data_IF_382608340103
#
_entry.id   IF_382608340103
#
_cell.length_a   1.000
_cell.length_b   1.000
_cell.length_c   1.000
_cell.angle_alpha   90.00
_cell.angle_beta   90.00
_cell.angle_gamma   90.00
#
_symmetry.space_group_name_H-M   'P 1'
#
loop_
_entity.id
_entity.type
_entity.pdbx_description
1 polymer ?
#
# COMPACT_ATOMS: atom_id res chain seq x y z
N UNK A 1 -17.87 -57.18 25.80
CA UNK A 1 -18.26 -55.91 25.23
C UNK A 1 -16.59 -55.15 24.49
N UNK A 2 -16.98 -55.49 23.39
CA UNK A 2 -15.34 -55.21 22.82
C UNK A 2 -14.90 -53.83 22.24
N UNK A 3 -13.80 -53.53 22.52
CA UNK A 3 -13.61 -52.02 22.34
C UNK A 3 -13.02 -51.90 20.99
N UNK A 4 -13.44 -50.92 20.07
CA UNK A 4 -12.47 -50.53 19.04
C UNK A 4 -11.67 -49.71 18.46
N UNK A 5 -10.38 -50.25 18.04
CA UNK A 5 -9.18 -49.93 18.32
C UNK A 5 -9.24 -48.57 17.64
N UNK A 6 -8.17 -47.31 18.01
CA UNK A 6 -7.93 -46.09 17.58
C UNK A 6 -7.32 -46.05 16.24
N UNK A 7 -8.22 -45.61 15.21
CA UNK A 7 -7.25 -44.78 13.92
C UNK A 7 -6.38 -43.82 14.18
N UNK A 8 -4.83 -44.29 14.12
CA UNK A 8 -3.89 -43.39 14.35
C UNK A 8 -3.85 -42.27 13.06
N UNK A 9 -3.92 -41.79 12.21
CA UNK A 9 -3.91 -41.14 11.15
C UNK A 9 -1.97 -40.75 11.46
N UNK A 10 -1.26 -41.44 10.52
CA UNK A 10 -0.17 -40.79 10.36
C UNK A 10 -0.16 -39.61 9.52
N UNK A 11 0.37 -38.21 9.83
CA UNK A 11 0.10 -37.27 8.64
C UNK A 11 1.68 -37.50 7.95
N UNK A 12 1.22 -38.43 6.80
CA UNK A 12 2.56 -38.25 5.99
C UNK A 12 2.98 -36.57 5.49
N UNK A 13 4.84 -36.38 5.63
CA UNK A 13 5.22 -35.54 5.32
C UNK A 13 5.39 -35.18 4.02
N UNK A 14 5.00 -34.12 3.05
CA UNK A 14 4.72 -33.75 1.42
C UNK A 14 6.28 -34.06 1.37
N UNK A 15 5.76 -34.88 -0.37
CA UNK A 15 7.23 -35.46 -0.90
C UNK A 15 7.97 -34.37 -1.62
N UNK A 16 9.22 -34.33 -1.39
CA UNK A 16 10.16 -33.89 -1.61
C UNK A 16 10.19 -33.25 -2.83
N UNK A 17 9.56 -33.99 -3.97
CA UNK A 17 9.53 -34.48 -5.69
C UNK A 17 8.89 -33.31 -6.38
N UNK A 18 8.46 -32.11 -5.97
CA UNK A 18 7.59 -31.53 -6.29
C UNK A 18 8.13 -29.83 -6.20
N UNK A 19 8.78 -29.59 -5.80
CA UNK A 19 9.25 -28.08 -5.52
C UNK A 19 10.42 -28.06 -6.77
N UNK A 20 9.43 -27.38 -7.69
CA UNK A 20 10.48 -26.78 -8.63
C UNK A 20 10.84 -25.72 -8.54
N UNK A 21 12.09 -25.29 -7.85
CA UNK A 21 12.75 -24.80 -7.44
C UNK A 21 13.39 -23.71 -8.59
N UNK A 22 12.98 -23.06 -8.60
CA UNK A 22 14.17 -21.81 -9.88
C UNK A 22 14.99 -21.33 -9.04
N UNK A 23 16.28 -21.19 -9.25
CA UNK A 23 16.90 -20.10 -8.40
C UNK A 23 16.61 -18.86 -9.18
N UNK A 24 15.94 -17.75 -8.46
CA UNK A 24 15.96 -16.49 -8.59
C UNK A 24 17.07 -15.87 -8.12
N UNK A 25 18.24 -15.95 -9.02
CA UNK A 25 19.02 -14.41 -8.90
C UNK A 25 18.93 -12.76 -8.57
N UNK A 26 18.99 -11.97 -8.54
CA UNK A 26 18.06 -11.06 -8.67
C UNK A 26 18.91 -9.92 -10.15
N UNK A 27 18.92 -10.71 -11.07
CA UNK A 27 19.27 -10.09 -12.22
C UNK A 27 17.97 -9.15 -12.60
N UNK A 28 18.02 -8.21 -12.35
CA UNK A 28 17.25 -7.41 -14.07
C UNK A 28 16.94 -8.66 -14.65
N UNK A 29 15.73 -9.07 -14.93
CA UNK A 29 15.00 -9.92 -15.74
C UNK A 29 15.21 -9.47 -17.20
N UNK A 30 15.79 -9.62 -18.43
CA UNK A 30 16.03 -9.11 -19.50
C UNK A 30 14.34 -9.44 -20.37
N UNK A 31 14.04 -7.98 -21.03
CA UNK A 31 12.73 -8.34 -21.52
C UNK A 31 12.48 -9.55 -22.11
N UNK A 32 13.34 -10.37 -22.65
CA UNK A 32 12.79 -11.60 -23.59
C UNK A 32 12.73 -12.51 -22.19
N UNK A 33 13.41 -12.40 -21.06
CA UNK A 33 12.95 -13.43 -19.85
C UNK A 33 11.79 -13.39 -19.64
N UNK A 34 11.49 -11.79 -19.39
CA UNK A 34 9.92 -11.53 -18.62
C UNK A 34 9.26 -12.14 -19.86
N UNK A 35 9.20 -12.19 -21.10
CA UNK A 35 8.06 -12.58 -22.20
C UNK A 35 7.68 -13.61 -22.39
N UNK A 36 9.13 -14.48 -21.97
CA UNK A 36 8.79 -15.96 -22.19
C UNK A 36 8.31 -16.51 -20.91
N UNK A 37 8.40 -16.08 -19.40
CA UNK A 37 7.77 -16.46 -18.38
C UNK A 37 6.71 -15.82 -18.59
N UNK A 38 6.05 -14.68 -19.27
CA UNK A 38 4.85 -14.79 -19.35
C UNK A 38 3.95 -15.53 -20.31
N UNK A 39 4.64 -16.18 -21.16
CA UNK A 39 4.30 -17.39 -21.94
C UNK A 39 3.84 -18.69 -21.25
N UNK A 40 5.00 -19.10 -20.34
CA UNK A 40 4.62 -20.01 -19.77
C UNK A 40 3.77 -20.38 -18.75
N UNK A 41 3.19 -18.94 -18.21
CA UNK A 41 1.92 -18.38 -17.25
C UNK A 41 0.59 -18.25 -18.36
N UNK A 42 0.89 -18.54 -19.56
CA UNK A 42 0.00 -17.85 -20.91
C UNK A 42 -1.35 -18.30 -20.55
N UNK A 43 -1.89 -19.80 -20.52
CA UNK A 43 -3.24 -20.34 -20.11
C UNK A 43 -4.15 -19.30 -19.29
N UNK A 44 -3.29 -18.50 -18.51
CA UNK A 44 -4.19 -17.80 -17.52
C UNK A 44 -4.32 -16.15 -17.95
N UNK A 45 -4.05 -15.82 -18.99
CA UNK A 45 -4.25 -14.38 -19.29
C UNK A 45 -5.29 -14.27 -20.50
N UNK A 46 -6.24 -13.42 -20.70
CA UNK A 46 -6.92 -13.45 -21.67
C UNK A 46 -6.20 -12.86 -22.63
N UNK A 47 -6.34 -13.31 -24.26
CA UNK A 47 -5.89 -12.35 -24.90
C UNK A 47 -5.51 -10.65 -25.18
N UNK A 48 -6.31 -10.45 -24.84
CA UNK A 48 -6.54 -8.69 -24.87
C UNK A 48 -5.12 -8.25 -23.97
N UNK A 49 -5.29 -9.19 -22.86
CA UNK A 49 -4.08 -8.69 -21.34
C UNK A 49 -2.67 -9.00 -22.18
N UNK A 50 -2.51 -10.07 -22.51
CA UNK A 50 -1.36 -10.34 -23.20
C UNK A 50 -0.72 -9.08 -24.53
N UNK A 51 -1.89 -8.64 -24.99
CA UNK A 51 -1.65 -7.69 -26.60
C UNK A 51 -1.19 -6.71 -25.35
N UNK A 52 -1.95 -5.59 -24.47
CA UNK A 52 -1.27 -4.80 -23.56
C UNK A 52 -0.11 -4.65 -22.88
N UNK A 53 0.08 -5.81 -22.17
CA UNK A 53 1.06 -6.06 -21.54
C UNK A 53 2.33 -5.97 -22.57
N UNK A 54 2.50 -6.64 -24.14
CA UNK A 54 3.04 -6.56 -24.80
C UNK A 54 3.49 -5.90 -25.75
N UNK A 55 2.66 -5.07 -25.73
CA UNK A 55 2.61 -3.23 -26.37
C UNK A 55 3.45 -2.91 -25.60
N UNK A 56 3.22 -2.53 -24.11
CA UNK A 56 3.95 -1.86 -22.98
C UNK A 56 5.43 -2.06 -23.06
N UNK A 57 5.76 -3.34 -23.37
CA UNK A 57 7.23 -3.62 -23.32
C UNK A 57 7.96 -3.66 -24.56
N UNK A 58 7.38 -3.04 -25.61
CA UNK A 58 7.93 -2.94 -26.84
C UNK A 58 8.33 -2.06 -26.92
N UNK A 59 8.14 -1.04 -26.88
CA UNK A 59 8.65 0.48 -26.39
C UNK A 59 9.90 0.89 -26.88
N UNK A 60 10.41 1.57 -27.79
CA UNK A 60 11.82 1.75 -27.84
C UNK A 60 12.92 3.02 -27.14
N UNK A 61 14.30 3.24 -27.14
CA UNK A 61 14.77 4.07 -25.81
C UNK A 61 13.82 5.68 -26.26
N UNK A 62 13.70 5.85 -24.49
CA UNK A 62 12.99 7.01 -24.74
C UNK A 62 11.45 6.82 -24.40
N UNK A 63 10.79 5.53 -24.36
CA UNK A 63 9.47 5.41 -24.65
C UNK A 63 8.78 5.26 -23.02
N UNK A 64 7.87 6.01 -22.63
CA UNK A 64 7.38 5.89 -21.20
C UNK A 64 7.91 7.09 -20.45
N UNK A 65 8.86 7.60 -20.81
CA UNK A 65 8.68 9.22 -20.34
C UNK A 65 7.59 9.57 -19.31
N UNK A 66 7.54 10.37 -17.97
CA UNK A 66 6.39 11.32 -17.32
C UNK A 66 5.09 11.69 -18.91
N UNK A 67 5.60 12.12 -19.65
CA UNK A 67 4.92 12.62 -20.50
C UNK A 67 4.53 12.25 -21.54
N UNK A 68 4.80 10.75 -21.88
CA UNK A 68 4.91 9.91 -23.08
C UNK A 68 3.16 9.42 -23.11
N UNK A 69 2.39 10.22 -23.63
CA UNK A 69 1.06 9.71 -23.75
C UNK A 69 0.53 8.41 -24.20
N UNK A 70 1.08 8.34 -25.50
CA UNK A 70 1.18 6.82 -26.44
C UNK A 70 1.49 6.04 -25.37
N UNK A 71 2.49 5.54 -25.01
CA UNK A 71 2.85 4.87 -23.96
C UNK A 71 1.90 4.56 -22.22
N UNK A 72 1.39 5.71 -21.89
CA UNK A 72 0.43 5.86 -20.93
C UNK A 72 -0.65 5.76 -21.51
N UNK A 73 -1.47 5.99 -22.52
CA UNK A 73 -2.53 5.13 -23.29
C UNK A 73 -2.83 4.08 -23.25
N UNK A 74 -1.77 3.13 -23.49
CA UNK A 74 -1.90 1.78 -23.32
C UNK A 74 -2.07 1.02 -21.88
N UNK A 75 -0.99 1.74 -20.91
CA UNK A 75 -1.76 1.68 -19.72
C UNK A 75 -2.83 1.80 -19.14
N UNK A 76 -3.59 3.10 -19.00
CA UNK A 76 -4.65 3.58 -19.16
C UNK A 76 -5.93 2.48 -19.41
N UNK A 77 -6.07 2.17 -21.09
CA UNK A 77 -6.52 0.76 -21.59
C UNK A 77 -6.54 -0.72 -20.87
N UNK A 78 -6.05 -0.67 -19.97
CA UNK A 78 -6.00 -2.02 -18.95
C UNK A 78 -6.95 -1.64 -17.94
N UNK A 79 -7.59 -1.04 -17.74
CA UNK A 79 -7.91 -0.45 -16.66
C UNK A 79 -9.78 -0.52 -17.42
N UNK A 80 -10.66 -1.15 -16.79
CA UNK A 80 -12.51 -0.68 -16.76
C UNK A 80 -13.17 -0.20 -15.89
N UNK A 81 -12.80 1.18 -16.04
CA UNK A 81 -13.28 2.54 -14.91
C UNK A 81 -14.55 3.04 -15.40
N UNK A 82 -15.37 3.40 -14.52
CA UNK A 82 -16.68 4.36 -15.21
C UNK A 82 -15.44 5.61 -15.32
N UNK A 83 -15.53 5.85 -16.51
CA UNK A 83 -15.44 7.23 -17.61
C UNK A 83 -15.85 8.29 -17.46
N UNK A 84 -16.84 8.47 -17.07
CA UNK A 84 -18.44 9.11 -16.42
C UNK A 84 -17.70 10.65 -15.46
N UNK A 85 -17.06 9.76 -14.52
CA UNK A 85 -16.22 10.35 -13.38
C UNK A 85 -15.46 9.92 -13.54
N UNK A 86 -14.76 11.58 -13.39
CA UNK A 86 -12.76 11.95 -12.87
C UNK A 86 -12.42 11.27 -11.62
N UNK A 87 -11.66 10.04 -11.49
CA UNK A 87 -11.25 9.10 -9.80
C UNK A 87 -10.31 10.27 -9.49
N UNK A 88 -10.13 11.01 -8.47
CA UNK A 88 -8.72 11.67 -8.24
C UNK A 88 -8.58 11.32 -6.56
N UNK A 89 -9.47 10.24 -6.01
CA UNK A 89 -9.24 9.57 -4.99
C UNK A 89 -8.23 7.80 -4.84
N UNK A 90 -7.85 8.10 -5.34
CA UNK A 90 -6.71 6.89 -5.51
C UNK A 90 -6.53 6.59 -4.24
N UNK A 91 -5.95 7.52 -3.79
CA UNK A 91 -5.34 6.86 -2.39
C UNK A 91 -6.50 6.44 -1.32
N UNK A 92 -7.96 6.61 -1.62
CA UNK A 92 -8.68 5.81 -0.80
C UNK A 92 -8.10 3.96 -1.19
N UNK A 93 -8.58 3.96 -2.25
CA UNK A 93 -8.78 2.36 -3.12
C UNK A 93 -8.26 2.52 -4.38
N UNK A 94 -7.91 2.44 -5.46
CA UNK A 94 -7.55 2.22 -6.74
C UNK A 94 -8.28 1.01 -7.17
N UNK A 95 -8.67 0.88 -8.52
CA UNK A 95 -9.22 -0.25 -9.60
C UNK A 95 -7.90 -1.03 -9.58
N UNK A 96 -8.31 -2.30 -10.25
CA UNK A 96 -7.34 -3.38 -10.38
C UNK A 96 -7.07 -3.25 -11.69
N UNK A 97 -6.28 -3.24 -12.34
CA UNK A 97 -6.09 -4.00 -13.86
C UNK A 97 -7.07 -4.55 -14.12
N UNK A 98 -7.67 -4.84 -15.45
CA UNK A 98 -8.64 -5.69 -15.85
C UNK A 98 -8.24 -7.58 -15.97
N UNK A 99 -6.88 -7.23 -15.95
CA UNK A 99 -6.04 -8.74 -15.83
C UNK A 99 -6.11 -9.31 -15.26
N UNK A 100 -6.06 -8.44 -13.90
CA UNK A 100 -6.01 -8.79 -12.34
C UNK A 100 -7.74 -9.23 -11.84
N UNK A 101 -8.66 -8.57 -11.92
CA UNK A 101 -9.76 -8.87 -12.13
C UNK A 101 -10.13 -10.25 -12.59
N UNK A 102 -10.11 -10.69 -13.94
CA UNK A 102 -9.91 -11.54 -14.47
C UNK A 102 -9.50 -12.83 -13.72
N UNK A 103 -8.20 -12.84 -13.27
CA UNK A 103 -7.39 -13.72 -12.63
C UNK A 103 -8.52 -14.27 -11.15
N UNK A 104 -8.60 -13.15 -10.56
CA UNK A 104 -9.64 -13.56 -9.24
C UNK A 104 -11.31 -13.93 -9.61
N UNK A 105 -11.83 -13.77 -10.62
CA UNK A 105 -12.92 -13.90 -10.80
C UNK A 105 -12.79 -15.69 -11.37
N UNK A 106 -11.58 -15.77 -11.91
CA UNK A 106 -11.46 -17.19 -12.54
C UNK A 106 -11.22 -17.92 -11.40
N UNK A 107 -10.16 -18.03 -10.48
CA UNK A 107 -10.03 -18.44 -9.06
C UNK A 107 -11.16 -18.37 -7.95
N UNK A 108 -12.39 -17.60 -8.06
CA UNK A 108 -13.52 -17.77 -7.62
C UNK A 108 -14.42 -18.50 -7.94
N UNK A 109 -14.44 -18.48 -9.10
CA UNK A 109 -15.56 -19.55 -10.26
C UNK A 109 -14.50 -21.31 -9.87
N UNK A 110 -13.37 -21.39 -10.00
CA UNK A 110 -12.63 -22.37 -10.09
C UNK A 110 -13.33 -23.32 -8.99
N UNK A 111 -12.72 -22.33 -7.63
CA UNK A 111 -13.08 -22.23 -6.09
C UNK A 111 -14.44 -22.95 -5.41
N UNK A 112 -15.85 -22.18 -6.65
CA UNK A 112 -16.83 -22.49 -6.29
C UNK A 112 -17.44 -23.77 -7.12
N UNK A 113 -16.48 -24.69 -7.92
CA UNK A 113 -16.90 -25.80 -8.61
C UNK A 113 -16.50 -26.94 -7.64
N UNK A 114 -15.20 -26.94 -6.88
CA UNK A 114 -15.24 -28.08 -5.56
C UNK A 114 -14.45 -27.42 -4.59
N UNK A 115 -15.60 -26.78 -3.67
CA UNK A 115 -14.53 -25.77 -2.62
C UNK A 115 -13.49 -26.49 -1.52
N UNK A 116 -13.47 -27.38 -0.82
CA UNK A 116 -12.58 -27.57 -0.25
C UNK A 116 -11.36 -28.08 -0.94
N UNK A 117 -11.75 -28.87 -2.24
CA UNK A 117 -10.40 -29.19 -3.02
C UNK A 117 -9.71 -28.29 -4.13
N UNK A 118 -10.75 -27.88 -4.95
CA UNK A 118 -9.97 -26.44 -5.36
C UNK A 118 -9.36 -25.16 -4.42
N UNK A 119 -10.17 -24.42 -3.24
CA UNK A 119 -9.36 -23.93 -2.69
C UNK A 119 -8.21 -23.88 -2.06
N UNK A 120 -8.84 -25.13 -0.55
CA UNK A 120 -7.60 -25.54 0.29
C UNK A 120 -6.49 -26.11 -0.27
N UNK A 121 -7.07 -27.19 -1.63
CA UNK A 121 -5.65 -28.18 -1.90
C UNK A 121 -4.98 -27.59 -3.19
N UNK A 122 -5.62 -26.68 -4.20
CA UNK A 122 -5.08 -25.79 -5.33
C UNK A 122 -5.23 -24.71 -5.22
N UNK A 123 -5.71 -23.61 -4.66
CA UNK A 123 -5.42 -22.01 -4.64
C UNK A 123 -4.74 -21.30 -3.51
N UNK A 124 -4.83 -21.99 -2.08
CA UNK A 124 -3.98 -22.04 -1.17
C UNK A 124 -2.55 -22.58 -1.37
N UNK A 125 -2.51 -23.25 -1.68
CA UNK A 125 -0.60 -23.62 -1.65
C UNK A 125 0.14 -22.66 -2.89
N UNK A 126 -0.54 -21.95 -3.42
CA UNK A 126 -0.04 -20.77 -4.39
C UNK A 126 0.62 -19.95 -4.01
N UNK A 127 -0.25 -19.59 -2.95
CA UNK A 127 -0.11 -18.19 -1.58
C UNK A 127 0.98 -18.29 -1.75
N UNK A 128 1.79 -19.64 -1.68
CA UNK A 128 3.64 -19.37 -1.00
C UNK A 128 4.71 -18.33 -2.00
N UNK A 129 3.75 -19.03 -3.13
CA UNK A 129 4.61 -18.19 -4.57
C UNK A 129 4.31 -16.57 -4.40
N UNK A 130 2.89 -16.18 -4.58
CA UNK A 130 2.41 -14.69 -4.00
C UNK A 130 3.41 -14.25 -2.70
N UNK A 131 3.63 -15.10 -1.62
CA UNK A 131 4.62 -14.46 -0.79
C UNK A 131 5.92 -14.33 -1.10
N UNK A 132 6.46 -15.24 -1.48
CA UNK A 132 8.06 -15.07 -2.68
C UNK A 132 8.30 -13.64 -3.21
N UNK A 133 6.79 -13.57 -4.33
CA UNK A 133 6.91 -12.34 -4.94
C UNK A 133 7.08 -11.01 -4.18
N UNK A 134 6.18 -10.83 -3.24
CA UNK A 134 5.89 -9.31 -2.35
C UNK A 134 6.51 -9.53 -1.89
N UNK A 135 7.94 -10.53 -1.20
CA UNK A 135 9.11 -10.51 -0.76
C UNK A 135 10.25 -10.33 -1.42
N UNK A 136 10.71 -10.78 -2.53
CA UNK A 136 11.27 -10.07 -3.53
C UNK A 136 10.83 -8.90 -4.12
N UNK A 137 10.01 -7.98 -3.89
CA UNK A 137 9.61 -6.95 -3.90
C UNK A 137 10.04 -5.98 -3.16
N UNK A 138 9.66 -6.22 -1.88
CA UNK A 138 9.48 -5.79 -0.52
C UNK A 138 11.60 -5.23 0.04
N UNK A 139 11.81 -6.60 -0.49
CA UNK A 139 13.74 -6.68 0.01
C UNK A 139 13.85 -7.25 1.50
N UNK A 140 12.44 -8.65 1.21
CA UNK A 140 12.90 -9.41 2.77
C UNK A 140 12.62 -10.88 2.39
N UNK A 141 13.06 -11.84 3.59
CA UNK A 141 13.09 -13.02 3.06
C UNK A 141 11.23 -13.25 3.41
N UNK A 142 10.44 -14.15 2.35
CA UNK A 142 9.38 -14.73 2.45
C UNK A 142 9.13 -15.00 3.76
N UNK A 143 10.05 -15.71 4.63
CA UNK A 143 9.72 -16.14 6.05
C UNK A 143 9.35 -15.05 6.81
N UNK A 144 9.35 -14.10 6.91
CA UNK A 144 9.18 -12.61 6.98
C UNK A 144 8.01 -11.81 6.75
N UNK A 145 7.68 -12.51 6.29
CA UNK A 145 6.13 -11.87 5.18
C UNK A 145 4.84 -12.27 5.77
N UNK A 146 3.85 -11.97 6.10
CA UNK A 146 2.33 -12.45 6.12
C UNK A 146 1.34 -12.02 5.21
N UNK A 147 0.50 -11.95 4.22
CA UNK A 147 -0.81 -12.04 3.18
C UNK A 147 -1.71 -11.29 4.30
N UNK A 148 -2.30 -10.53 4.24
CA UNK A 148 -3.21 -9.85 5.43
C UNK A 148 -4.19 -9.24 4.34
N UNK A 149 -5.58 -8.69 4.92
CA UNK A 149 -6.90 -8.30 3.92
C UNK A 149 -6.32 -6.78 3.52
N UNK A 150 -4.94 -6.20 4.14
CA UNK A 150 -5.39 -4.18 4.17
C UNK A 150 -3.84 -4.04 5.17
N UNK A 151 -4.01 -2.52 4.99
CA UNK A 151 -3.09 -2.41 5.89
C UNK A 151 -3.32 -2.30 7.22
N UNK A 152 -4.52 -2.00 7.65
CA UNK A 152 -5.35 -1.94 8.88
C UNK A 152 -5.57 -2.99 10.11
N UNK A 153 -5.16 -4.74 9.60
CA UNK A 153 -5.15 -5.68 10.02
C UNK A 153 -3.44 -6.06 10.10
N UNK A 154 -3.11 -5.39 8.93
CA UNK A 154 -1.43 -5.64 9.68
C UNK A 154 -1.27 -4.30 10.74
N UNK A 155 -1.26 -3.67 10.45
CA UNK A 155 -1.45 -2.54 11.82
C UNK A 155 -2.07 -2.70 12.81
N UNK A 156 -2.94 -3.10 13.27
CA UNK A 156 -3.73 -3.94 14.31
C UNK A 156 -3.33 -4.52 14.84
N UNK A 157 -2.45 -5.68 14.08
CA UNK A 157 -1.88 -7.15 14.73
C UNK A 157 -0.70 -6.47 15.34
N UNK A 158 0.05 -5.38 14.94
CA UNK A 158 1.48 -4.84 15.46
C UNK A 158 0.89 -4.02 16.76
N UNK A 159 0.15 -3.19 16.46
CA UNK A 159 -0.67 -2.76 17.75
C UNK A 159 -1.03 -3.37 19.08
N UNK A 160 -1.96 -4.34 18.77
CA UNK A 160 -2.97 -5.21 19.69
C UNK A 160 -1.73 -6.27 20.26
N UNK A 161 -1.21 -6.83 19.43
CA UNK A 161 -0.21 -7.92 19.73
C UNK A 161 1.32 -7.71 20.31
N UNK A 162 1.82 -6.69 20.41
CA UNK A 162 2.88 -6.01 21.34
C UNK A 162 2.36 -6.19 22.75
N UNK A 163 3.48 -6.73 23.81
CA UNK A 163 3.44 -6.93 24.86
C UNK A 163 3.62 -5.75 25.45
N UNK A 164 2.49 -4.63 25.86
CA UNK A 164 3.06 -3.30 26.50
C UNK A 164 2.23 -3.91 27.69
N UNK A 165 2.99 -2.84 28.88
CA UNK A 165 2.27 -2.87 30.48
C UNK A 165 1.40 -1.56 30.56
N UNK A 166 1.02 -1.17 31.50
CA UNK A 166 0.32 0.07 31.95
C UNK A 166 1.13 1.07 32.53
N UNK A 167 1.35 2.24 31.60
CA UNK A 167 1.87 3.11 32.07
C UNK A 167 2.92 3.55 30.44
N UNK A 168 3.52 2.31 30.09
CA UNK A 168 4.54 2.34 29.15
C UNK A 168 3.59 3.31 27.99
N UNK A 169 4.52 3.81 26.89
CA UNK A 169 4.26 5.15 26.05
C UNK A 169 4.39 4.62 24.88
N UNK A 170 3.50 5.24 24.43
CA UNK A 170 3.96 4.75 22.47
C UNK A 170 3.81 6.11 22.01
N UNK A 171 4.31 6.72 21.39
CA UNK A 171 4.60 8.00 20.54
C UNK A 171 3.95 7.56 18.86
N UNK A 172 2.78 8.74 18.94
CA UNK A 172 2.16 8.87 17.17
C UNK A 172 2.56 10.08 16.99
N UNK A 173 1.77 10.28 15.61
CA UNK A 173 1.48 11.80 15.05
C UNK A 173 0.31 12.55 15.05
N UNK A 174 0.00 13.65 15.09
CA UNK A 174 -1.61 13.45 14.18
C UNK A 174 -1.81 13.85 13.05
N UNK A 175 -0.76 13.29 12.28
CA UNK A 175 -0.58 13.08 11.21
C UNK A 175 -0.74 11.95 10.73
N UNK A 176 -1.48 10.23 12.05
CA UNK A 176 -1.19 9.21 10.97
C UNK A 176 -2.89 8.66 10.98
N UNK A 177 -2.62 7.82 10.45
CA UNK A 177 -4.09 7.40 10.05
C UNK A 177 -5.34 7.24 11.39
N UNK A 178 -6.35 7.95 11.08
CA UNK A 178 -7.16 8.11 12.36
C UNK A 178 -7.57 6.95 12.53
N UNK A 179 -8.42 5.82 11.99
CA UNK A 179 -8.44 4.59 12.55
C UNK A 179 -7.24 4.15 13.36
N UNK A 180 -5.84 3.84 13.27
CA UNK A 180 -4.72 3.48 13.99
C UNK A 180 -4.77 4.44 15.21
N UNK A 181 -4.92 5.65 15.18
CA UNK A 181 -4.93 6.63 16.18
C UNK A 181 -6.43 5.72 17.47
N UNK A 182 -7.20 5.59 16.29
CA UNK A 182 -8.39 4.69 17.37
C UNK A 182 -8.49 3.28 17.59
N UNK A 183 -7.51 2.67 17.27
CA UNK A 183 -6.77 1.84 18.02
C UNK A 183 -5.81 1.73 19.56
N UNK A 184 -5.08 2.84 19.09
CA UNK A 184 -4.25 3.43 20.08
C UNK A 184 -4.87 3.39 21.03
N UNK A 185 -5.85 4.55 21.13
CA UNK A 185 -6.98 4.79 22.25
C UNK A 185 -7.61 3.74 22.84
N UNK A 186 -8.02 2.76 22.06
CA UNK A 186 -8.76 1.66 22.63
C UNK A 186 -7.62 1.37 23.58
N UNK A 187 -6.46 0.88 23.31
CA UNK A 187 -5.61 0.09 24.03
C UNK A 187 -5.00 0.78 25.70
N UNK A 188 -4.95 2.55 25.34
CA UNK A 188 -4.70 2.68 26.17
C UNK A 188 -5.97 2.89 27.07
N UNK A 189 -6.77 2.96 27.05
CA UNK A 189 -8.18 2.60 27.78
C UNK A 189 -8.45 1.11 28.01
N UNK A 190 -8.17 0.04 27.61
CA UNK A 190 -7.96 -1.30 28.00
C UNK A 190 -6.76 -1.80 28.62
N UNK A 191 -5.41 -1.30 28.35
CA UNK A 191 -4.43 -1.94 28.63
C UNK A 191 -3.63 -0.86 29.93
N UNK A 192 -4.24 0.77 29.38
CA UNK A 192 -3.40 1.64 30.55
C UNK A 192 -2.22 2.11 29.91
N UNK A 193 -1.99 1.61 28.63
CA UNK A 193 -0.99 2.81 28.47
C UNK A 193 -1.12 4.03 28.11
N UNK A 194 -0.39 4.78 27.88
CA UNK A 194 0.05 6.52 27.52
C UNK A 194 0.69 6.52 25.83
N UNK A 195 -0.37 7.07 25.44
CA UNK A 195 -0.28 7.60 23.65
C UNK A 195 0.25 8.98 24.07
N UNK A 196 1.33 9.26 23.41
CA UNK A 196 1.74 10.50 23.05
C UNK A 196 1.45 11.57 21.53
N UNK A 197 0.82 12.03 21.29
CA UNK A 197 0.73 12.69 19.90
C UNK A 197 1.74 13.49 20.03
N UNK A 198 2.96 13.98 19.12
CA UNK A 198 3.41 14.88 18.73
C UNK A 198 2.71 15.42 17.44
N UNK A 199 3.32 16.68 16.89
CA UNK A 199 2.21 17.52 15.87
C UNK A 199 4.02 18.12 15.05
N UNK A 200 3.84 18.08 13.81
CA UNK A 200 5.04 19.14 13.29
C UNK A 200 5.18 19.64 11.92
N UNK A 201 5.25 20.52 11.88
CA UNK A 201 5.09 21.65 10.98
C UNK A 201 4.61 21.01 9.32
N UNK A 202 3.80 21.45 8.18
CA UNK A 202 3.24 21.01 7.39
C UNK A 202 2.99 22.04 6.42
N UNK A 203 3.87 22.12 5.15
CA UNK A 203 5.52 21.19 4.99
C UNK A 203 6.36 20.87 6.38
N UNK A 204 7.11 20.11 6.49
CA UNK A 204 7.98 20.16 7.61
C UNK A 204 9.53 20.72 6.21
N UNK A 205 10.43 21.66 8.17
CA UNK A 205 11.71 22.34 7.39
C UNK A 205 12.82 21.50 6.53
N UNK A 206 12.68 20.56 7.82
CA UNK A 206 13.73 19.41 7.00
C UNK A 206 13.61 18.00 7.90
N UNK A 207 14.00 16.83 7.27
CA UNK A 207 13.79 15.31 7.77
C UNK A 207 14.37 15.71 9.17
N UNK A 208 15.16 16.14 9.30
CA UNK A 208 16.27 16.19 10.67
C UNK A 208 15.06 17.08 11.89
N UNK A 209 14.15 17.76 11.55
CA UNK A 209 13.17 18.50 12.07
C UNK A 209 12.16 17.72 12.71
N UNK A 210 11.93 16.68 11.85
CA UNK A 210 10.94 15.52 11.79
C UNK A 210 11.54 14.58 12.90
N UNK A 211 12.42 14.21 13.15
CA UNK A 211 13.42 13.15 13.76
C UNK A 211 13.77 13.70 15.57
N UNK A 212 14.06 15.15 15.14
CA UNK A 212 13.77 15.95 16.61
C UNK A 212 12.80 16.22 17.31
N UNK A 213 11.60 16.27 16.93
CA UNK A 213 10.05 15.70 17.05
C UNK A 213 10.04 14.41 17.88
N UNK A 214 10.28 13.48 17.34
CA UNK A 214 10.11 12.27 18.22
C UNK A 214 11.50 12.55 18.93
N UNK A 215 12.68 12.37 18.95
CA UNK A 215 13.39 12.34 19.76
C UNK A 215 13.05 13.14 21.23
N UNK A 216 12.64 14.56 21.33
CA UNK A 216 12.02 15.27 22.32
C UNK A 216 10.93 14.30 23.06
N UNK A 217 10.14 13.71 22.13
CA UNK A 217 9.04 13.11 22.68
C UNK A 217 9.35 11.89 23.75
N UNK A 218 10.52 11.49 23.26
CA UNK A 218 10.85 10.32 24.12
C UNK A 218 11.43 10.49 25.48
N UNK A 219 11.07 9.43 26.37
CA UNK A 219 10.88 9.34 27.26
C UNK A 219 11.58 7.82 28.41
N UNK A 220 11.63 7.18 29.34
CA UNK A 220 11.95 6.12 30.02
C UNK A 220 11.17 4.77 29.58
N UNK A 221 9.98 5.61 29.86
CA UNK A 221 8.88 4.50 30.07
C UNK A 221 8.35 4.49 28.32
N UNK A 222 8.53 4.86 27.26
CA UNK A 222 8.54 4.66 25.89
C UNK A 222 9.01 3.40 25.05
N UNK A 223 8.50 2.58 25.04
CA UNK A 223 8.35 1.10 24.13
C UNK A 223 8.02 1.46 22.51
N UNK A 224 7.29 2.05 21.71
CA UNK A 224 6.85 2.05 20.70
C UNK A 224 6.86 3.47 19.84
N UNK A 225 7.67 3.38 18.71
CA UNK A 225 6.71 4.55 18.00
C UNK A 225 6.32 3.81 16.62
N UNK A 226 4.88 4.42 16.15
CA UNK A 226 4.47 4.41 15.27
C UNK A 226 4.75 5.54 14.11
N UNK A 227 5.81 4.98 13.04
CA UNK A 227 5.69 6.04 12.16
C UNK A 227 4.82 5.78 10.62
N UNK A 228 3.99 7.14 10.28
CA UNK A 228 3.61 7.06 8.49
C UNK A 228 4.65 7.25 7.52
N UNK A 229 4.83 6.18 7.11
CA UNK A 229 6.39 6.35 6.16
C UNK A 229 5.72 7.23 4.73
N UNK A 230 4.69 7.16 4.59
CA UNK A 230 3.98 8.50 3.69
C UNK A 230 2.67 8.94 3.95
N UNK A 231 2.07 10.60 4.50
CA UNK A 231 1.08 10.70 5.32
C UNK A 231 0.00 10.48 3.93
N UNK A 232 -1.04 9.81 4.50
CA UNK A 232 -2.42 9.82 3.42
C UNK A 232 -3.14 11.44 3.80
N UNK A 233 -2.48 12.76 4.45
CA UNK A 233 -2.88 13.31 4.44
C UNK A 233 -2.08 14.78 3.13
N UNK A 234 -1.44 14.85 3.46
CA UNK A 234 -0.17 15.69 2.57
C UNK A 234 0.51 15.13 1.36
N UNK A 235 0.61 13.56 1.60
CA UNK A 235 1.70 12.93 0.76
C UNK A 235 3.32 13.23 1.18
N UNK A 236 3.43 13.83 2.13
CA UNK A 236 4.58 13.86 3.03
C UNK A 236 5.20 12.49 2.90
N UNK A 237 6.59 12.46 2.41
CA UNK A 237 7.06 10.76 2.67
C UNK A 237 7.91 11.21 4.23
N UNK A 238 8.17 10.61 5.14
CA UNK A 238 8.59 11.05 6.36
C UNK A 238 10.30 10.18 6.76
N UNK A 239 11.13 10.23 7.26
CA UNK A 239 12.53 9.81 7.51
C UNK A 239 12.68 8.95 8.47
N UNK A 240 12.09 7.36 7.94
CA UNK A 240 11.71 6.40 8.84
C UNK A 240 12.83 6.02 9.03
N UNK A 241 13.87 5.26 8.15
CA UNK A 241 15.18 5.65 8.45
C UNK A 241 15.83 5.72 9.55
N UNK A 242 15.77 7.13 9.23
CA UNK A 242 16.36 8.12 10.56
C UNK A 242 15.79 8.29 11.68
N UNK A 243 14.48 7.79 12.02
CA UNK A 243 13.97 7.95 13.03
C UNK A 243 13.90 6.19 13.63
N UNK A 244 14.00 5.25 13.00
CA UNK A 244 14.50 3.98 13.58
C UNK A 244 15.71 3.94 13.90
N UNK A 245 16.49 4.65 13.14
CA UNK A 245 18.27 4.96 13.86
C UNK A 245 18.03 5.60 15.47
N UNK A 246 17.53 6.49 15.13
CA UNK A 246 17.10 7.38 16.58
C UNK A 246 16.77 6.63 17.62
N UNK A 247 16.00 5.72 17.09
CA UNK A 247 15.01 4.89 18.49
C UNK A 247 15.50 3.81 18.77
N UNK A 248 16.49 2.88 17.65
CA UNK A 248 16.97 1.68 18.00
C UNK A 248 18.07 1.07 19.09
N UNK A 249 18.83 2.48 19.17
CA UNK A 249 19.83 2.13 20.40
C UNK A 249 19.31 2.45 22.09
N UNK A 250 17.87 2.90 21.81
CA UNK A 250 17.23 3.18 22.93
C UNK A 250 15.87 1.97 23.87
N UNK A 251 16.26 0.55 22.59
CA UNK A 251 15.75 -0.51 22.51
C UNK A 251 14.12 0.30 22.24
N UNK A 252 13.93 1.22 21.63
CA UNK A 252 12.10 1.25 21.42
C UNK A 252 12.14 0.84 19.93
N UNK A 253 10.49 -0.19 20.18
CA UNK A 253 10.42 -1.02 18.81
C UNK A 253 9.70 0.21 18.09
N UNK A 254 9.67 0.24 16.35
CA UNK A 254 9.55 0.83 15.60
C UNK A 254 8.46 0.36 14.57
N UNK A 255 7.76 0.63 14.59
CA UNK A 255 6.56 0.20 13.65
C UNK A 255 6.12 1.21 12.16
N UNK A 256 6.10 0.68 10.97
CA UNK A 256 5.75 1.47 10.40
C UNK A 256 4.81 1.00 9.44
N UNK A 257 3.50 2.00 9.25
CA UNK A 257 2.52 1.76 8.33
C UNK A 257 3.00 2.73 7.03
N UNK A 258 2.64 1.64 6.00
CA UNK A 258 3.65 1.83 5.02
C UNK A 258 2.24 1.61 3.63
N UNK A 259 1.09 1.91 4.46
CA UNK A 259 -0.09 2.13 3.48
C UNK A 259 -0.42 2.28 2.33
N UNK A 260 0.41 3.23 2.19
CA UNK A 260 0.71 4.09 0.92
C UNK A 260 2.07 4.59 0.31
N UNK A 261 3.21 3.30 0.92
CA UNK A 261 4.26 3.77 0.28
C UNK A 261 4.27 2.42 -0.89
N UNK A 262 4.13 1.08 -0.20
CA UNK A 262 4.57 0.12 -1.27
C UNK A 262 4.29 0.11 -2.30
N UNK A 263 4.68 -0.44 -3.95
CA UNK A 263 5.02 0.17 -5.30
C UNK A 263 3.84 1.91 -5.73
N UNK A 264 4.24 2.72 -4.67
CA UNK A 264 4.27 3.72 -5.11
C UNK A 264 5.51 4.48 -5.57
N UNK A 265 6.08 4.16 -4.84
CA UNK A 265 7.87 5.01 -4.82
C UNK A 265 8.69 3.60 -4.68
N UNK A 266 9.99 3.79 -5.58
CA UNK A 266 11.39 2.78 -5.14
C UNK A 266 11.48 2.87 -3.72
N UNK A 267 11.51 1.94 -2.63
CA UNK A 267 12.19 1.69 -1.69
C UNK A 267 12.26 0.30 -1.34
N UNK A 268 13.09 0.10 -0.36
CA UNK A 268 13.88 -1.38 0.39
C UNK A 268 13.64 -1.55 1.71
N UNK A 269 13.01 -2.69 1.97
CA UNK A 269 12.74 -2.93 3.38
C UNK A 269 14.26 -2.86 4.48
N UNK A 270 15.47 -3.45 3.97
CA UNK A 270 16.51 -3.26 4.44
C UNK A 270 17.05 -2.42 4.21
N UNK A 271 17.28 -0.96 3.57
CA UNK A 271 17.96 0.13 2.98
C UNK A 271 16.83 0.82 4.67
N UNK A 272 15.54 0.74 4.78
CA UNK A 272 14.35 1.43 5.92
C UNK A 272 15.09 0.72 7.38
N UNK A 273 15.62 -0.24 7.53
CA UNK A 273 15.61 -0.98 8.84
C UNK A 273 14.67 -1.24 9.37
N UNK A 274 13.89 -1.66 8.77
CA UNK A 274 12.41 -1.42 9.84
C UNK A 274 11.93 -2.81 10.07
N UNK A 275 11.32 -3.34 11.70
CA UNK A 275 11.76 -4.87 12.44
C UNK A 275 10.32 -5.17 11.99
N UNK A 276 8.89 -3.81 11.85
CA UNK A 276 7.69 -4.35 11.49
C UNK A 276 7.56 -3.22 10.49
N UNK A 277 6.48 -3.79 9.66
CA UNK A 277 6.06 -2.78 8.65
C UNK A 277 4.64 -3.19 7.80
N UNK A 278 3.55 -2.43 7.65
CA UNK A 278 2.31 -2.79 7.68
C UNK A 278 1.92 -2.28 6.08
N UNK A 279 1.17 -2.83 5.20
CA UNK A 279 1.19 -1.91 3.84
C UNK A 279 -0.40 -2.76 3.65
N UNK A 280 -1.23 -1.57 2.47
CA UNK A 280 -2.40 -2.12 1.79
C UNK A 280 -2.01 -2.36 0.26
N UNK A 281 -2.16 -3.34 -0.82
CA UNK A 281 -1.55 -3.72 -2.04
C UNK A 281 -2.81 -3.39 -2.97
N UNK A 282 -4.17 -2.60 -2.74
CA UNK A 282 -5.22 -2.29 -3.07
C UNK A 282 -4.89 -0.80 -3.28
N UNK A 283 -4.37 -0.05 -3.05
CA UNK A 283 -3.91 1.15 -3.62
C UNK A 283 -2.62 1.18 -4.61
N UNK A 284 -1.70 1.39 -4.23
CA UNK A 284 -0.46 1.97 -5.33
C UNK A 284 -0.04 0.08 -5.45
N UNK A 285 -0.13 -0.57 -5.30
CA UNK A 285 0.15 -1.79 -6.28
C UNK A 285 -0.90 -2.12 -7.49
N UNK A 286 -2.27 -1.72 -7.02
CA UNK A 286 -3.47 -2.09 -8.44
C UNK A 286 -4.00 -3.63 -8.09
N UNK A 287 -3.55 -4.23 -6.59
CA UNK A 287 -4.04 -5.55 -6.33
C UNK A 287 -5.31 -5.26 -5.82
N UNK A 288 -5.97 -6.70 -5.65
CA UNK A 288 -7.55 -6.72 -5.57
C UNK A 288 -7.71 -5.82 -4.40
N UNK A 289 -9.05 -5.37 -4.17
CA UNK A 289 -9.29 -4.82 -2.95
C UNK A 289 -9.95 -5.98 -1.81
N UNK A 290 -8.92 -5.79 -0.41
CA UNK A 290 -8.89 -6.76 0.13
C UNK A 290 -7.80 -7.63 0.35
N UNK A 291 -6.68 -6.92 0.26
CA UNK A 291 -5.32 -7.16 0.03
C UNK A 291 -3.94 -6.31 0.61
N UNK A 292 -3.27 -6.67 1.39
CA UNK A 292 -2.06 -6.24 2.27
C UNK A 292 -1.00 -7.18 2.55
N UNK A 293 -0.40 -6.64 3.20
CA UNK A 293 0.87 -7.67 4.25
C UNK A 293 1.46 -7.05 5.00
N UNK A 294 1.85 -7.75 6.23
CA UNK A 294 2.52 -7.78 7.53
C UNK A 294 4.11 -8.24 7.25
N UNK A 295 5.06 -7.36 7.45
CA UNK A 295 5.86 -7.81 7.13
C UNK A 295 6.66 -7.58 9.03
N UNK A 296 7.44 -8.78 9.29
CA UNK A 296 8.01 -8.99 10.83
C UNK A 296 9.26 -9.31 10.81
N UNK A 297 10.00 -8.86 11.32
CA UNK A 297 11.80 -9.99 11.21
C UNK A 297 11.36 -10.38 12.13
N UNK A 298 12.10 -11.62 11.78
CA UNK A 298 12.61 -13.04 11.87
C UNK A 298 12.90 -12.78 13.80
N UNK A 299 13.53 -12.29 13.99
CA UNK A 299 13.70 -12.04 15.61
C UNK A 299 13.00 -11.48 16.13
N UNK A 300 11.58 -10.84 16.03
CA UNK A 300 10.82 -10.06 16.33
C UNK A 300 9.11 -11.25 16.25
N UNK A 301 8.87 -12.18 15.22
CA UNK A 301 8.26 -13.12 15.21
C UNK A 301 7.40 -13.15 16.70
N UNK A 302 8.33 -14.38 17.17
CA UNK A 302 7.52 -14.57 18.77
C UNK A 302 7.43 -13.77 19.63
N UNK A 303 7.68 -12.25 19.52
CA UNK A 303 7.60 -11.26 20.29
C UNK A 303 6.02 -10.56 19.97
N UNK A 304 5.33 -10.67 18.87
CA UNK A 304 4.27 -9.94 18.55
C UNK A 304 3.11 -11.60 18.38
N UNK A 305 2.15 -11.15 19.11
CA UNK A 305 1.06 -11.99 18.96
C UNK A 305 -0.17 -11.75 17.82
N UNK A 306 -0.88 -12.36 16.85
CA UNK A 306 -1.68 -12.65 16.15
C UNK A 306 -2.91 -11.99 16.47
N UNK A 307 -3.99 -11.12 15.98
CA UNK A 307 -4.79 -10.77 16.28
C UNK A 307 -6.09 -12.05 16.32
N UNK A 308 -5.79 -13.17 16.10
CA UNK A 308 -6.21 -14.52 16.00
C UNK A 308 -5.64 -15.08 15.98
N UNK A 309 -6.30 -16.34 17.36
CA UNK A 309 -5.32 -17.34 17.84
C UNK A 309 -4.61 -18.72 16.89
N UNK A 310 -3.43 -18.92 16.78
CA UNK A 310 -2.95 -19.37 15.91
C UNK A 310 -2.33 -20.49 17.21
N UNK A 311 -1.83 -22.14 16.85
CA UNK A 311 -1.33 -23.42 17.70
C UNK A 311 0.37 -22.48 17.84
N UNK A 312 0.32 -23.04 19.10
CA UNK A 312 1.55 -22.57 20.28
C UNK A 312 2.87 -23.14 18.79
N UNK A 313 2.79 -24.10 18.71
CA UNK A 313 3.51 -24.42 17.37
C UNK A 313 4.21 -23.53 16.45
N UNK A 314 3.49 -22.62 15.94
CA UNK A 314 3.61 -21.18 15.10
C UNK A 314 4.23 -20.00 15.33
N UNK A 315 4.31 -20.42 16.77
CA UNK A 315 4.54 -19.21 17.86
C UNK A 315 5.63 -18.14 16.97
N UNK A 316 6.85 -19.24 16.16
CA UNK A 316 8.14 -18.35 15.31
C UNK A 316 7.78 -18.34 13.84
N UNK A 317 6.62 -18.92 13.54
CA UNK A 317 5.83 -19.23 12.10
C UNK A 317 5.37 -17.54 11.80
N UNK A 318 5.78 -16.70 10.21
CA UNK A 318 5.14 -15.71 9.51
C UNK A 318 3.52 -16.26 9.88
N UNK A 319 3.16 -17.49 9.82
CA UNK A 319 1.99 -17.46 8.63
C UNK A 319 1.03 -17.49 9.79
N UNK A 320 1.56 -17.79 11.16
CA UNK A 320 1.01 -17.18 12.51
C UNK A 320 -0.20 -16.13 12.46
N UNK A 321 -0.06 -14.94 11.70
CA UNK A 321 -0.81 -13.96 11.32
C UNK A 321 -1.90 -13.78 10.19
N UNK A 322 -1.48 -15.23 9.33
CA UNK A 322 -3.07 -15.34 8.30
C UNK A 322 -4.02 -16.43 8.86
N UNK A 323 -3.96 -17.10 10.43
CA UNK A 323 -4.78 -18.16 10.99
C UNK A 323 -5.96 -17.22 11.08
N UNK A 324 -6.57 -17.21 9.77
CA UNK A 324 -8.35 -15.81 9.88
C UNK A 324 -9.33 -16.80 9.70
N UNK A 325 -9.16 -17.95 9.86
CA UNK A 325 -9.83 -19.09 8.98
C UNK A 325 -11.06 -18.82 7.49
N UNK A 326 -11.30 -19.62 6.75
CA UNK A 326 -11.87 -19.47 5.38
C UNK A 326 -12.36 -18.50 5.22
N UNK A 327 -11.35 -18.10 3.90
CA UNK A 327 -11.33 -17.16 2.81
C UNK A 327 -10.81 -17.19 1.63
N UNK A 328 -11.36 -16.63 0.88
CA UNK A 328 -11.15 -16.71 -0.95
C UNK A 328 -9.77 -16.15 -1.15
N UNK A 329 -8.92 -17.26 -1.18
CA UNK A 329 -7.53 -17.96 -1.59
C UNK A 329 -7.80 -17.05 -3.26
N UNK A 330 -8.23 -16.78 -4.18
CA UNK A 330 -8.83 -16.14 -5.15
C UNK A 330 -7.94 -14.73 -5.10
N UNK A 331 -8.68 -14.01 -4.31
CA UNK A 331 -7.73 -12.23 -3.84
C UNK A 331 -6.18 -12.13 -3.53
N UNK A 332 -5.73 -13.02 -2.98
CA UNK A 332 -4.02 -13.57 -2.58
C UNK A 332 -3.80 -13.93 -3.46
N UNK A 333 -4.11 -14.97 -4.73
CA UNK A 333 -3.62 -15.45 -5.79
C UNK A 333 -3.67 -14.12 -7.09
N UNK A 334 -4.50 -13.33 -6.97
CA UNK A 334 -4.45 -12.39 -8.26
C UNK A 334 -3.35 -11.32 -7.66
N UNK A 335 -2.97 -11.15 -6.73
CA UNK A 335 -2.17 -10.34 -6.04
C UNK A 335 -0.75 -10.32 -6.95
N UNK A 336 -0.29 -11.76 -7.28
CA UNK A 336 1.06 -12.15 -8.71
C UNK A 336 0.85 -11.52 -9.49
N UNK A 337 -0.62 -11.42 -10.16
CA UNK A 337 -0.73 -10.70 -11.55
C UNK A 337 -0.71 -8.96 -11.39
N UNK A 338 -0.82 -8.59 -9.91
CA UNK A 338 -0.88 -7.08 -10.01
C UNK A 338 0.71 -6.95 -9.83
N UNK A 339 1.46 -7.86 -9.29
CA UNK A 339 2.64 -7.62 -9.51
C UNK A 339 3.27 -7.70 -10.45
N UNK A 340 3.61 -8.38 -11.54
CA UNK A 340 4.13 -8.41 -12.87
C UNK A 340 3.40 -7.24 -13.56
N UNK A 341 2.08 -6.88 -13.50
CA UNK A 341 1.47 -5.61 -14.24
C UNK A 341 2.50 -4.40 -13.47
N UNK A 342 2.76 -4.15 -12.03
CA UNK A 342 3.77 -3.26 -11.81
C UNK A 342 5.24 -3.68 -12.56
N UNK A 343 5.50 -4.47 -12.48
CA UNK A 343 7.36 -4.83 -12.98
C UNK A 343 7.01 -4.43 -14.37
N UNK A 344 6.13 -4.52 -14.87
CA UNK A 344 5.86 -4.33 -16.34
C UNK A 344 6.53 -2.57 -16.64
N UNK A 345 5.47 -2.02 -15.75
CA UNK A 345 5.30 -0.58 -15.96
C UNK A 345 6.87 -0.35 -15.72
N UNK A 346 7.52 -1.02 -14.73
CA UNK A 346 8.84 -0.28 -13.62
C UNK A 346 8.21 0.62 -12.33
N UNK A 347 9.19 0.47 -11.35
CA UNK A 347 9.00 1.69 -10.32
C UNK A 347 9.34 2.58 -10.47
N UNK A 348 10.23 3.18 -11.13
CA UNK A 348 11.02 4.41 -11.34
C UNK A 348 10.00 5.06 -12.36
N UNK A 349 9.62 4.35 -13.32
CA UNK A 349 8.93 4.60 -14.62
C UNK A 349 7.45 5.48 -14.07
N UNK A 350 6.67 4.53 -13.27
CA UNK A 350 5.52 4.45 -12.45
C UNK A 350 5.22 5.79 -11.34
N UNK A 351 6.38 5.90 -10.40
CA UNK A 351 6.76 7.03 -9.44
C UNK A 351 6.71 8.45 -10.55
N UNK A 352 8.03 8.43 -11.67
CA UNK A 352 7.92 9.81 -12.12
C UNK A 352 6.62 10.05 -12.94
N UNK A 353 5.33 8.99 -13.60
CA UNK A 353 4.17 9.54 -13.85
C UNK A 353 3.40 10.17 -13.03
N UNK A 354 3.44 9.17 -11.83
CA UNK A 354 2.35 9.62 -10.54
C UNK A 354 3.23 11.42 -10.38
N UNK A 355 4.41 11.43 -10.29
CA UNK A 355 4.53 13.31 -9.64
C UNK A 355 3.91 14.20 -10.67
N UNK A 356 4.51 13.67 -12.16
CA UNK A 356 4.21 14.15 -13.44
C UNK A 356 2.83 14.43 -13.47
N UNK A 357 1.57 14.04 -13.32
CA UNK A 357 0.13 13.98 -12.69
C UNK A 357 -0.01 14.82 -11.74
N UNK A 358 0.61 14.46 -10.36
CA UNK A 358 0.30 15.66 -9.30
C UNK A 358 1.02 16.99 -9.69
N UNK A 359 1.67 16.99 -10.17
CA UNK A 359 2.99 18.46 -10.32
C UNK A 359 1.73 19.41 -11.31
N UNK A 360 1.15 18.57 -12.61
CA UNK A 360 0.50 19.28 -13.55
C UNK A 360 -0.88 19.85 -13.47
N UNK A 361 -1.36 19.59 -12.11
CA UNK A 361 -2.39 20.09 -11.40
C UNK A 361 -2.07 21.02 -10.31
N UNK A 362 -1.09 20.64 -9.46
CA UNK A 362 0.14 21.91 -8.51
C UNK A 362 0.81 23.00 -8.95
N UNK A 363 1.44 22.72 -9.53
CA UNK A 363 2.25 24.19 -9.91
C UNK A 363 1.42 24.52 -10.48
N UNK A 364 0.05 24.73 -11.43
CA UNK A 364 -0.69 25.93 -12.04
C UNK A 364 -1.40 26.62 -11.16
N UNK A 365 -1.64 25.48 -10.03
CA UNK A 365 -2.98 25.96 -8.88
C UNK A 365 -2.12 26.86 -8.36
N UNK A 366 -1.17 26.34 -7.93
CA UNK A 366 0.02 27.18 -6.82
C UNK A 366 0.01 28.33 -7.31
N UNK A 367 0.46 28.59 -8.36
CA UNK A 367 0.63 29.91 -9.38
C UNK A 367 -0.47 30.81 -9.57
N UNK A 368 -1.17 30.57 -9.32
CA UNK A 368 -2.79 30.94 -9.94
C UNK A 368 -2.99 32.14 -8.82
N UNK A 369 -2.35 32.34 -7.82
CA UNK A 369 -2.70 33.34 -6.75
C UNK A 369 -2.21 32.80 -5.41
N UNK A 370 -2.02 33.77 -4.43
CA UNK A 370 -1.37 33.68 -3.10
C UNK A 370 -2.39 32.89 -2.39
N UNK A 371 -4.16 32.89 -2.64
CA UNK A 371 -4.77 32.24 -1.66
C UNK A 371 -4.27 30.72 -2.19
N UNK A 372 -3.95 30.44 -2.73
CA UNK A 372 -3.71 28.95 -3.24
C UNK A 372 -2.46 28.24 -2.67
N UNK A 373 -2.47 27.26 -1.74
CA UNK A 373 -1.06 26.57 -1.43
C UNK A 373 -1.04 25.23 -1.47
N UNK A 374 -0.42 24.40 -1.68
CA UNK A 374 0.25 23.32 -2.11
C UNK A 374 0.65 23.04 -0.99
N UNK A 375 0.78 21.62 -0.22
CA UNK A 375 0.96 21.37 1.72
C UNK A 375 2.64 20.26 0.75
N UNK A 376 2.13 20.18 0.21
CA UNK A 376 2.65 18.79 -0.23
C UNK A 376 4.36 19.07 -0.51
N UNK A 377 5.30 18.65 -0.54
CA UNK A 377 6.68 18.84 -1.30
C UNK A 377 6.53 18.82 -2.93
N UNK A 378 6.48 20.04 -3.58
CA UNK A 378 6.79 19.84 -4.54
C UNK A 378 8.57 19.57 -4.88
N UNK A 379 8.65 18.91 -6.14
CA UNK A 379 10.22 19.30 -6.79
C UNK A 379 10.89 18.62 -5.70
N UNK A 380 10.50 17.53 -4.97
CA UNK A 380 11.26 16.80 -3.82
C UNK A 380 10.76 15.20 -4.11
N UNK A 381 12.14 14.40 -3.74
CA UNK A 381 11.75 13.15 -3.62
C UNK A 381 10.91 12.79 -2.48
N UNK A 382 10.75 13.51 -1.43
CA UNK A 382 9.95 13.37 -0.14
C UNK A 382 8.03 13.29 -0.67
N UNK A 383 8.01 13.36 -1.37
CA UNK A 383 6.43 13.23 -1.96
C UNK A 383 6.56 12.43 -3.72
N UNK A 384 5.47 11.74 -3.87
CA UNK A 384 5.23 10.98 -4.76
C UNK A 384 3.53 11.49 -5.37
N UNK A 385 2.49 10.84 -5.43
CA UNK A 385 1.50 10.96 -6.27
C UNK A 385 0.55 11.95 -5.75
N UNK A 386 0.37 11.82 -4.03
CA UNK A 386 -0.62 12.15 -2.88
C UNK A 386 -0.14 13.94 -3.10
N UNK A 387 -1.06 14.57 -3.49
CA UNK A 387 -0.88 16.13 -3.59
C UNK A 387 -2.15 16.48 -2.70
N UNK A 388 -1.95 17.44 -1.72
CA UNK A 388 -3.10 18.44 -1.15
C UNK A 388 -2.84 19.80 -1.24
N UNK A 389 -4.42 20.36 -1.32
CA UNK A 389 -4.27 21.87 -1.68
C UNK A 389 -5.07 22.88 -0.73
N UNK A 390 -5.06 23.87 -0.29
CA UNK A 390 -6.29 24.41 0.51
C UNK A 390 -5.86 25.63 -0.22
N UNK A 391 -7.48 27.03 -0.37
CA UNK A 391 -7.71 27.53 -1.20
C UNK A 391 -8.28 28.54 0.19
N UNK A 392 -7.33 29.71 0.54
CA UNK A 392 -8.18 30.77 1.47
C UNK A 392 -9.34 31.59 0.51
N UNK A 393 -10.27 31.74 1.52
CA UNK A 393 -11.99 32.15 1.17
C UNK A 393 -12.67 31.19 0.56
N UNK A 394 -12.52 30.18 0.33
CA UNK A 394 -13.16 29.57 -0.29
C UNK A 394 -13.21 27.69 0.24
N UNK A 395 -14.68 27.16 1.02
CA UNK A 395 -14.69 26.58 2.36
C UNK A 395 -14.35 24.78 1.36
N UNK A 396 -13.55 23.95 1.70
CA UNK A 396 -13.36 23.15 0.84
C UNK A 396 -14.13 21.78 0.69
N UNK A 397 -15.54 21.85 1.71
CA UNK A 397 -16.11 20.93 1.76
C UNK A 397 -17.48 20.94 0.95
N UNK A 398 -17.61 22.17 0.54
CA UNK A 398 -18.51 23.18 -0.23
C UNK A 398 -17.83 22.58 -1.88
N UNK A 399 -16.69 22.65 -2.18
CA UNK A 399 -15.46 22.72 -3.14
C UNK A 399 -15.49 21.37 -3.16
N UNK A 400 -15.35 20.05 -2.52
CA UNK A 400 -15.73 18.50 -2.89
C UNK A 400 -16.59 18.60 -3.21
N UNK A 401 -17.83 19.09 -2.58
CA UNK A 401 -19.50 18.62 -3.12
C UNK A 401 -20.14 19.16 -4.52
N UNK A 402 -19.14 20.51 -4.88
CA UNK A 402 -19.77 20.93 -5.92
C UNK A 402 -18.67 20.32 -7.30
N UNK A 403 -17.43 20.22 -6.78
CA UNK A 403 -16.39 19.25 -7.90
C UNK A 403 -17.04 17.23 -8.60
N UNK A 404 -17.58 17.30 -7.02
CA UNK A 404 -18.70 16.00 -7.24
C UNK A 404 -20.12 15.61 -7.93
N UNK A 405 -20.62 17.02 -7.76
CA UNK A 405 -21.99 16.50 -8.05
C UNK A 405 -22.51 17.40 -9.23
N UNK A 406 -21.40 18.51 -9.24
CA UNK A 406 -21.42 19.05 -10.79
C UNK A 406 -20.78 19.28 -11.47
N UNK A 407 -19.10 18.63 -11.36
CA UNK A 407 -18.15 18.42 -12.33
C UNK A 407 -17.96 17.36 -12.52
N UNK A 408 -18.74 15.99 -11.74
CA UNK A 408 -18.33 14.36 -11.89
C UNK A 408 -16.98 14.12 -11.23
N UNK A 409 -16.30 15.34 -10.55
CA UNK A 409 -14.88 14.83 -9.89
C UNK A 409 -14.82 14.52 -9.05
N UNK A 410 -14.36 13.28 -8.41
CA UNK A 410 -14.19 12.25 -7.01
C UNK A 410 -12.85 12.98 -6.67
N UNK A 411 -12.92 13.71 -5.52
CA UNK A 411 -11.56 13.66 -4.84
C UNK A 411 -11.41 13.66 -2.85
N UNK A 412 -11.15 14.23 -2.32
CA UNK A 412 -11.31 13.78 -0.62
C UNK A 412 -10.91 14.92 0.18
N UNK A 413 -11.88 15.40 1.04
CA UNK A 413 -12.08 16.45 1.81
C UNK A 413 -10.89 15.85 2.71
N UNK A 414 -10.03 16.72 3.37
CA UNK A 414 -9.22 16.54 4.46
C UNK A 414 -9.53 17.76 5.92
N UNK A 415 -9.42 17.43 6.96
CA UNK A 415 -9.62 18.04 8.00
C UNK A 415 -9.01 17.66 8.89
N UNK A 416 -8.08 18.70 9.06
CA UNK A 416 -7.18 18.50 10.56
C UNK A 416 -6.92 19.40 11.32
N UNK A 417 -6.46 19.51 12.43
CA UNK A 417 -6.50 21.27 13.36
C UNK A 417 -5.35 22.30 12.76
N UNK A 418 -4.50 22.06 11.49
CA UNK A 418 -3.43 22.44 11.48
C UNK A 418 -3.89 22.99 9.75
N UNK A 419 -4.56 22.53 8.83
CA UNK A 419 -4.91 22.66 7.08
C UNK A 419 -6.25 22.08 7.53
N UNK A 420 -6.96 22.08 6.90
CA UNK A 420 -8.13 22.22 5.44
C UNK A 420 -8.11 22.14 4.36
N UNK A 421 -8.75 21.12 2.93
CA UNK A 421 -8.95 21.26 1.74
C UNK A 421 -8.73 20.32 1.39
N UNK A 422 -8.27 19.91 0.01
CA UNK A 422 -8.28 18.46 -1.17
C UNK A 422 -7.22 18.01 -0.95
N UNK A 423 -7.20 16.83 -0.90
CA UNK A 423 -6.28 15.72 -1.26
C UNK A 423 -6.67 15.16 -2.71
N UNK A 424 -5.84 15.31 -3.44
CA UNK A 424 -5.95 14.71 -5.22
C UNK A 424 -4.84 13.84 -5.11
N UNK A 425 -5.07 12.32 -5.78
CA UNK A 425 -4.38 11.30 -5.92
C UNK A 425 -4.93 10.57 -7.13
N UNK A 426 -4.11 11.15 -8.08
CA UNK A 426 -4.18 10.63 -9.59
C UNK A 426 -3.46 9.03 -9.21
N UNK A 427 -3.68 8.06 -10.48
CA UNK A 427 -3.10 7.09 -10.67
C UNK A 427 -2.47 6.11 -11.78
N UNK A 428 -1.82 5.69 -12.46
CA UNK A 428 -1.26 5.61 -13.72
C UNK A 428 -2.51 5.17 -15.02
N UNK A 429 -3.53 5.22 -14.74
CA UNK A 429 -4.76 5.33 -15.63
C UNK A 429 -5.16 6.57 -15.65
N UNK A 430 -4.98 7.52 -14.70
CA UNK A 430 -5.70 8.85 -14.78
C UNK A 430 -5.00 10.07 -16.56
N UNK A 431 -5.66 10.39 -16.97
CA UNK A 431 -5.08 11.20 -18.26
C UNK A 431 -5.11 12.23 -17.68
N UNK A 432 -3.90 12.62 -18.90
CA UNK A 432 -3.62 14.39 -18.51
C UNK A 432 -5.12 15.51 -18.87
N UNK A 433 -6.00 15.07 -19.92
CA UNK A 433 -7.09 15.65 -19.80
C UNK A 433 -8.12 15.73 -18.67
N UNK A 434 -8.02 14.09 -18.06
CA UNK A 434 -8.68 14.48 -16.69
C UNK A 434 -7.59 15.11 -15.91
N UNK A 435 -6.84 15.73 -15.70
CA UNK A 435 -6.10 16.69 -14.76
C UNK A 435 -6.23 17.70 -15.05
N UNK A 436 -6.61 18.25 -15.90
CA UNK A 436 -6.48 19.68 -17.03
C UNK A 436 -7.89 19.97 -16.63
N UNK A 437 -8.49 18.79 -16.80
CA UNK A 437 -10.20 19.10 -16.37
C UNK A 437 -10.43 19.94 -14.99
N UNK A 438 -10.00 18.77 -14.29
CA UNK A 438 -10.00 19.21 -12.92
C UNK A 438 -8.84 20.73 -12.26
N UNK A 439 -7.83 21.00 -12.71
CA UNK A 439 -7.55 22.07 -12.33
C UNK A 439 -8.47 23.31 -13.18
N UNK A 440 -8.48 23.40 -14.21
CA UNK A 440 -9.29 24.31 -15.12
C UNK A 440 -10.75 24.52 -14.12
N UNK A 441 -11.42 23.37 -13.55
CA UNK A 441 -12.62 23.69 -12.66
C UNK A 441 -12.54 24.20 -11.33
N UNK A 442 -11.39 23.45 -10.97
CA UNK A 442 -11.00 24.80 -9.56
C UNK A 442 -10.52 26.19 -9.68
N UNK A 443 -10.12 26.62 -10.92
CA UNK A 443 -9.77 28.02 -10.92
C UNK A 443 -11.00 28.81 -11.74
N UNK A 444 -12.04 27.88 -12.29
CA UNK A 444 -13.61 28.10 -12.12
C UNK A 444 -13.83 28.80 -11.21
N UNK A 445 -13.97 27.68 -10.16
CA UNK A 445 -14.35 28.25 -9.14
C UNK A 445 -14.03 29.45 -7.88
N UNK A 446 -12.78 30.04 -8.33
CA UNK A 446 -12.56 30.05 -7.49
C UNK A 446 -12.01 31.92 -8.17
N UNK A 447 -13.08 32.17 -9.02
CA UNK A 447 -13.30 33.25 -9.57
C UNK A 447 -14.70 33.58 -9.85
N UNK A 448 -15.41 32.28 -10.01
CA UNK A 448 -17.31 32.45 -10.24
C UNK A 448 -17.39 32.22 -9.27
N UNK A 449 -16.92 31.84 -7.74
CA UNK A 449 -17.29 31.26 -6.44
C UNK A 449 -18.00 29.54 -7.33
N UNK A 450 -19.15 29.49 -6.22
CA UNK A 450 -19.25 27.76 -6.28
C UNK A 450 -20.94 27.54 -7.08
N UNK A 451 -21.29 28.24 -8.22
CA UNK A 451 -22.52 28.44 -8.40
C UNK A 451 -22.92 27.34 -9.71
#
# INVERSE_FOLDING_TARGET
MDGIPGLALAVRAPDPHYAIYFPIEPKMVDRRTFVRSLAVTAPAFSPKAIRYLSQATRSGPGAGTPDDEDYWQVIQRSFDCDRTMINLNNGGVSPSPTVVLDQMIRDLRFSNELPVEHMWRTLEPRVESVRGGLAAQFGCDPEEMAITRNASEANETMILGLDLKRGDEVIVTDQNYGRMLTTWNQRARRDGIVVKTISFEVPPPSHQYIVDRFAAAITPRTRVIEVTHITNLTGQILPVRDIIAMARPKGIAVFVDGAHAFAHFPFDRDALDCDYYGTSLHKWLLAPIGTGFLSVRRNQINRLWPMMAAPEEMNANIRKYEEIGTHPAANHNAISVALTFHQAIGADRKVARLRYLRDRWAVPLQASSDRVKVLTPLNSPDSAAIGFVTIAGLDPAKLQAWLLNQQRIVTTLIVHPQFSGLRITPNVYTTTTEIDTFTTQVLTAMRTGLT
#
